data_IF_421601708220
#
_entry.id   IF_421601708220
#
_cell.length_a   1.000
_cell.length_b   1.000
_cell.length_c   1.000
_cell.angle_alpha   90.00
_cell.angle_beta   90.00
_cell.angle_gamma   90.00
#
_symmetry.space_group_name_H-M   'P 1'
#
loop_
_entity.id
_entity.type
_entity.pdbx_description
1 polymer ?
#
# COMPACT_ATOMS: atom_id res chain seq x y z
N UNK A 1 -17.26 -18.26 -40.99
CA UNK A 1 -15.90 -18.29 -40.68
C UNK A 1 -15.85 -17.85 -39.24
N UNK A 2 -15.17 -18.61 -38.32
CA UNK A 2 -15.17 -18.52 -36.87
C UNK A 2 -13.70 -17.63 -36.53
N UNK A 3 -13.89 -16.39 -36.69
CA UNK A 3 -12.68 -16.04 -36.21
C UNK A 3 -11.83 -15.83 -34.68
N UNK A 4 -10.62 -16.69 -34.63
CA UNK A 4 -10.10 -17.68 -33.80
C UNK A 4 -9.59 -16.58 -32.93
N UNK A 5 -10.58 -15.79 -31.88
CA UNK A 5 -10.50 -14.97 -30.62
C UNK A 5 -9.22 -15.53 -29.59
N UNK A 6 -8.72 -16.98 -29.25
CA UNK A 6 -7.61 -17.07 -28.99
C UNK A 6 -6.10 -17.19 -29.51
N UNK A 7 -6.23 -16.58 -30.85
CA UNK A 7 -4.93 -16.28 -31.52
C UNK A 7 -5.00 -14.64 -31.13
N UNK A 8 -5.70 -13.79 -30.89
CA UNK A 8 -5.34 -12.62 -30.97
C UNK A 8 -5.50 -12.17 -29.63
N UNK A 9 -5.99 -12.96 -28.48
CA UNK A 9 -5.63 -12.95 -27.10
C UNK A 9 -3.76 -12.72 -26.52
N UNK A 10 -3.66 -14.36 -27.22
CA UNK A 10 -2.29 -14.65 -27.16
C UNK A 10 -0.97 -13.50 -27.61
N UNK A 11 -1.62 -12.88 -29.19
CA UNK A 11 -0.50 -12.26 -29.22
C UNK A 11 -0.86 -10.83 -28.87
N UNK A 12 -1.64 -10.41 -27.86
CA UNK A 12 -1.64 -8.92 -27.52
C UNK A 12 -0.76 -9.45 -26.34
N UNK A 13 -1.15 -10.23 -25.62
CA UNK A 13 -0.82 -10.58 -24.31
C UNK A 13 1.16 -10.53 -24.33
N UNK A 14 1.54 -11.55 -25.67
CA UNK A 14 3.12 -11.52 -25.77
C UNK A 14 3.70 -10.18 -26.06
N UNK A 15 2.96 -8.78 -26.70
CA UNK A 15 3.47 -7.76 -26.85
C UNK A 15 3.20 -6.63 -25.72
N UNK A 16 2.64 -6.97 -24.52
CA UNK A 16 2.81 -5.87 -23.31
C UNK A 16 3.17 -6.13 -22.11
N UNK A 17 3.76 -7.74 -22.29
CA UNK A 17 3.97 -8.61 -20.80
C UNK A 17 5.37 -8.13 -20.71
N UNK A 18 6.56 -6.54 -21.47
CA UNK A 18 7.49 -6.72 -20.73
C UNK A 18 6.97 -5.71 -19.73
N UNK A 19 6.25 -4.78 -19.68
CA UNK A 19 6.39 -4.14 -18.48
C UNK A 19 4.61 -3.87 -17.75
N UNK A 20 4.63 -4.94 -17.27
CA UNK A 20 3.26 -4.70 -16.47
C UNK A 20 3.61 -5.01 -15.03
N UNK A 21 3.08 -4.58 -13.62
CA UNK A 21 3.41 -4.84 -12.54
C UNK A 21 2.41 -5.89 -12.17
N UNK A 22 2.42 -6.80 -11.21
CA UNK A 22 2.09 -7.81 -10.71
C UNK A 22 0.10 -7.56 -10.15
N UNK A 23 0.03 -6.04 -9.59
CA UNK A 23 -0.99 -5.11 -9.33
C UNK A 23 -1.83 -5.10 -10.54
N UNK A 24 -0.93 -4.63 -11.80
CA UNK A 24 -1.88 -4.42 -12.88
C UNK A 24 -2.35 -5.41 -13.43
N UNK A 25 -1.95 -6.82 -13.23
CA UNK A 25 -2.23 -8.09 -14.03
C UNK A 25 -3.80 -8.25 -13.10
N UNK A 26 -3.32 -8.54 -11.94
CA UNK A 26 -4.44 -8.76 -11.05
C UNK A 26 -6.13 -7.65 -11.20
N UNK A 27 -5.21 -6.69 -11.46
CA UNK A 27 -6.75 -5.41 -11.81
C UNK A 27 -7.20 -5.91 -13.41
N UNK A 28 -6.47 -6.34 -14.28
CA UNK A 28 -6.83 -6.65 -15.13
C UNK A 28 -7.77 -7.88 -15.48
N UNK A 29 -7.68 -8.95 -14.90
CA UNK A 29 -8.12 -10.01 -14.63
C UNK A 29 -9.43 -9.72 -13.69
N UNK A 30 -9.47 -9.47 -12.94
CA UNK A 30 -11.02 -8.74 -11.86
C UNK A 30 -11.55 -7.91 -13.01
N UNK A 31 -11.09 -7.11 -13.78
CA UNK A 31 -12.25 -6.35 -14.32
C UNK A 31 -12.33 -7.34 -15.50
N UNK A 32 -12.06 -8.04 -16.25
CA UNK A 32 -12.08 -8.89 -17.12
C UNK A 32 -13.30 -9.73 -16.46
N UNK A 33 -12.89 -10.18 -15.28
CA UNK A 33 -14.06 -11.10 -14.65
C UNK A 33 -15.69 -10.49 -14.13
N UNK A 34 -15.49 -8.70 -13.83
CA UNK A 34 -16.34 -8.10 -13.35
C UNK A 34 -17.43 -8.19 -14.84
N UNK A 35 -16.65 -8.08 -15.52
CA UNK A 35 -17.65 -7.58 -17.60
C UNK A 35 -18.12 -8.84 -17.65
N UNK A 36 -17.68 -10.09 -17.54
CA UNK A 36 -18.50 -11.31 -17.86
C UNK A 36 -19.30 -12.14 -16.64
N UNK A 37 -19.52 -11.21 -15.69
CA UNK A 37 -20.38 -11.14 -14.42
C UNK A 37 -20.16 -12.96 -14.09
N UNK A 38 -18.63 -13.41 -13.47
CA UNK A 38 -18.24 -14.11 -13.15
C UNK A 38 -18.05 -14.27 -11.50
N UNK A 39 -18.63 -14.83 -10.61
CA UNK A 39 -18.65 -14.95 -9.35
C UNK A 39 -17.28 -15.55 -8.73
N UNK A 40 -16.41 -14.19 -7.67
CA UNK A 40 -15.46 -14.36 -7.87
C UNK A 40 -14.97 -13.84 -6.47
N UNK A 41 -15.89 -14.09 -5.57
CA UNK A 41 -16.27 -13.65 -4.15
C UNK A 41 -14.58 -14.43 -3.32
N UNK A 42 -14.84 -15.68 -3.89
CA UNK A 42 -13.82 -16.28 -3.15
C UNK A 42 -11.99 -16.18 -3.65
N UNK A 43 -11.78 -15.89 -4.92
CA UNK A 43 -10.81 -15.75 -5.76
C UNK A 43 -10.46 -14.53 -5.03
N UNK A 44 -11.32 -13.09 -4.77
CA UNK A 44 -10.91 -11.69 -4.53
C UNK A 44 -10.42 -12.26 -3.07
N UNK A 45 -11.12 -12.75 -1.99
CA UNK A 45 -10.55 -12.88 -0.87
C UNK A 45 -8.84 -13.68 -0.77
N UNK A 46 -8.76 -14.46 -1.14
CA UNK A 46 -7.41 -15.33 -1.18
C UNK A 46 -6.35 -14.25 -1.72
N UNK A 47 -6.81 -13.69 -3.11
CA UNK A 47 -5.76 -12.54 -3.64
C UNK A 47 -5.67 -11.77 -2.62
N UNK A 48 -6.24 -10.99 -2.29
CA UNK A 48 -6.02 -9.56 -0.94
C UNK A 48 -5.57 -10.60 -0.04
N UNK A 49 -6.08 -11.41 0.65
CA UNK A 49 -4.69 -12.22 1.41
C UNK A 49 -3.71 -12.88 1.37
N UNK A 50 -2.95 -12.96 -0.16
CA UNK A 50 -1.82 -13.12 -0.51
C UNK A 50 -1.02 -12.07 -0.68
N UNK A 51 -1.59 -10.67 -1.00
CA UNK A 51 -1.38 -9.28 -1.07
C UNK A 51 -1.18 -8.67 0.47
N UNK A 52 -1.54 -8.68 1.38
CA UNK A 52 -1.13 -8.69 2.98
C UNK A 52 -0.15 -9.48 3.48
N UNK A 53 0.33 -10.67 2.69
CA UNK A 53 1.70 -11.09 3.05
C UNK A 53 2.94 -10.23 2.89
N UNK A 54 3.77 -9.55 3.11
CA UNK A 54 4.59 -9.43 3.10
C UNK A 54 5.57 -10.50 2.26
N UNK A 55 5.73 -10.70 0.89
CA UNK A 55 6.52 -11.65 0.20
C UNK A 55 8.15 -11.45 0.82
N UNK A 56 8.72 -10.37 1.86
CA UNK A 56 9.96 -10.86 2.17
C UNK A 56 9.98 -10.03 3.74
N UNK A 57 10.57 -10.35 4.75
CA UNK A 57 11.08 -10.02 5.91
C UNK A 57 11.36 -8.62 5.90
N UNK A 58 11.70 -8.12 4.84
CA UNK A 58 12.28 -6.59 4.94
C UNK A 58 11.53 -5.52 4.97
N UNK A 59 10.47 -4.98 5.05
CA UNK A 59 9.70 -4.53 5.49
C UNK A 59 9.25 -4.67 6.99
N UNK A 60 10.02 -5.85 7.26
CA UNK A 60 9.40 -6.03 8.75
C UNK A 60 11.00 -5.65 9.42
N UNK A 61 12.03 -6.18 9.06
CA UNK A 61 13.40 -5.72 9.24
C UNK A 61 13.24 -4.35 9.31
N UNK A 62 12.90 -3.40 8.29
CA UNK A 62 13.04 -1.62 7.71
C UNK A 62 12.06 -1.19 9.07
N UNK A 63 10.83 -1.76 9.46
CA UNK A 63 10.44 -1.28 11.24
C UNK A 63 11.45 -1.49 11.89
N UNK A 64 11.58 -2.68 12.67
CA UNK A 64 12.56 -2.92 12.90
C UNK A 64 13.98 -1.81 13.58
N UNK A 65 14.10 -1.69 12.88
CA UNK A 65 15.38 -0.57 12.15
C UNK A 65 15.19 1.26 12.59
N UNK A 66 14.14 0.87 11.59
CA UNK A 66 13.43 2.13 12.63
C UNK A 66 12.91 2.47 13.86
N UNK A 67 12.47 1.72 14.67
CA UNK A 67 12.11 1.38 15.86
C UNK A 67 13.68 1.60 16.79
N UNK A 68 14.60 0.52 16.34
CA UNK A 68 15.77 0.61 16.89
C UNK A 68 16.35 2.10 16.71
N UNK A 69 16.66 2.87 16.05
CA UNK A 69 16.50 4.10 15.84
C UNK A 69 16.38 5.60 16.27
N UNK A 70 14.57 4.96 16.50
CA UNK A 70 13.69 5.92 17.21
C UNK A 70 13.78 5.84 19.11
N UNK A 71 14.51 4.84 19.21
CA UNK A 71 14.25 3.65 20.54
C UNK A 71 15.71 3.65 20.88
N UNK A 72 16.93 4.48 21.03
CA UNK A 72 17.80 5.02 21.70
C UNK A 72 17.84 5.86 22.97
N UNK A 73 18.95 5.12 24.08
CA UNK A 73 18.96 5.43 25.38
C UNK A 73 19.14 6.76 25.28
N UNK A 74 19.61 7.19 24.41
CA UNK A 74 20.13 9.14 24.54
C UNK A 74 18.12 9.50 24.08
N UNK A 75 17.68 9.35 23.43
CA UNK A 75 16.39 9.61 22.86
C UNK A 75 15.04 8.92 24.58
N UNK A 76 15.96 8.40 25.63
CA UNK A 76 14.88 7.92 26.21
C UNK A 76 13.58 7.75 27.09
N UNK A 77 12.75 8.99 26.50
CA UNK A 77 11.43 9.05 26.96
C UNK A 77 10.25 9.01 26.05
N UNK A 78 10.54 8.99 24.74
CA UNK A 78 9.51 8.30 23.91
C UNK A 78 8.22 7.13 24.59
N UNK A 79 7.14 7.20 24.88
CA UNK A 79 6.12 6.10 25.24
C UNK A 79 5.76 5.63 23.77
N UNK A 80 5.58 4.17 23.99
CA UNK A 80 5.20 3.43 23.31
C UNK A 80 4.43 3.83 22.09
N UNK A 81 3.16 4.24 22.42
CA UNK A 81 2.16 4.83 21.61
C UNK A 81 2.60 6.37 20.55
N UNK A 82 3.76 6.71 20.87
CA UNK A 82 4.70 7.94 20.22
C UNK A 82 5.39 7.13 19.36
N UNK A 83 5.74 5.98 19.83
CA UNK A 83 7.06 5.40 18.65
C UNK A 83 5.89 4.39 17.25
N UNK A 84 5.28 4.28 17.97
CA UNK A 84 4.10 3.45 17.32
C UNK A 84 3.56 4.14 16.25
N UNK A 85 2.62 5.61 16.43
CA UNK A 85 2.54 6.96 15.68
C UNK A 85 3.77 7.22 14.59
N UNK A 86 4.85 7.58 15.59
CA UNK A 86 6.17 7.95 14.49
C UNK A 86 6.16 7.08 13.19
N UNK A 87 6.34 5.21 13.67
CA UNK A 87 6.83 4.50 12.56
C UNK A 87 5.63 4.11 11.94
N UNK A 88 4.18 4.27 12.45
CA UNK A 88 3.06 4.45 11.02
C UNK A 88 3.17 5.78 10.31
N UNK A 89 3.59 6.76 11.22
CA UNK A 89 3.89 7.85 9.67
C UNK A 89 5.03 7.45 8.93
N UNK A 90 5.76 7.70 9.37
CA UNK A 90 7.09 7.61 8.42
C UNK A 90 6.83 6.25 7.14
N UNK A 91 6.62 5.01 7.97
CA UNK A 91 6.06 3.80 6.91
C UNK A 91 5.29 4.05 5.91
N UNK A 92 3.60 4.95 6.43
CA UNK A 92 2.46 4.96 5.26
C UNK A 92 2.91 5.84 4.39
N UNK A 93 3.70 6.99 4.99
CA UNK A 93 3.29 8.41 4.11
C UNK A 93 4.45 8.44 2.83
N UNK A 94 5.22 7.78 3.02
CA UNK A 94 6.25 7.91 1.86
C UNK A 94 7.20 9.55 1.82
N UNK A 95 7.30 10.14 2.33
CA UNK A 95 7.47 11.89 2.25
C UNK A 95 8.97 11.43 2.72
N UNK A 96 9.93 12.28 2.43
CA UNK A 96 11.03 12.61 3.30
C UNK A 96 10.29 13.56 4.49
N UNK A 97 11.25 14.08 5.36
CA UNK A 97 10.64 14.63 6.63
C UNK A 97 10.27 16.42 5.79
N UNK A 98 10.95 16.40 5.36
CA UNK A 98 10.73 18.28 4.44
C UNK A 98 9.52 18.72 4.05
N UNK A 99 9.32 17.44 3.12
CA UNK A 99 8.17 17.08 2.10
C UNK A 99 6.72 17.10 3.02
N UNK A 100 6.76 16.44 4.08
CA UNK A 100 5.74 15.83 4.67
C UNK A 100 5.32 17.44 5.93
N UNK A 101 6.32 17.85 6.09
CA UNK A 101 6.40 19.17 6.77
C UNK A 101 5.64 20.59 6.17
N UNK A 102 5.99 20.66 5.05
CA UNK A 102 5.24 21.49 3.70
C UNK A 102 3.89 20.78 3.33
N UNK A 103 3.85 19.57 3.52
CA UNK A 103 2.10 19.23 3.46
C UNK A 103 1.28 19.25 4.15
N UNK A 104 1.84 19.04 5.74
CA UNK A 104 1.13 19.43 6.65
C UNK A 104 0.52 20.48 6.95
N UNK A 105 1.72 22.21 6.83
CA UNK A 105 1.77 23.14 7.14
C UNK A 105 0.33 23.65 6.38
N UNK A 106 -0.10 23.32 5.15
CA UNK A 106 -0.57 23.64 4.26
C UNK A 106 -2.26 23.14 4.61
N UNK A 107 -2.11 21.97 6.10
CA UNK A 107 -3.83 21.57 5.80
C UNK A 107 -4.08 22.01 7.32
N UNK A 108 -4.81 23.06 7.17
CA UNK A 108 -5.54 24.08 8.65
C UNK A 108 -6.01 23.43 9.06
N UNK A 109 -7.26 23.02 8.38
CA UNK A 109 -8.42 21.64 8.64
C UNK A 109 -8.02 20.36 9.46
N UNK A 110 -6.72 20.13 9.02
CA UNK A 110 -6.26 18.73 9.79
C UNK A 110 -5.53 19.24 11.07
N UNK A 111 -4.72 20.31 11.25
CA UNK A 111 -4.10 21.07 12.40
C UNK A 111 -5.08 21.31 13.59
N UNK A 112 -6.21 21.34 12.68
CA UNK A 112 -7.06 22.70 14.15
C UNK A 112 -7.81 21.40 14.77
N UNK A 113 -8.08 19.99 14.13
CA UNK A 113 -8.62 18.68 14.47
C UNK A 113 -7.60 18.49 15.21
N UNK A 114 -6.36 18.25 14.80
CA UNK A 114 -5.26 17.88 15.74
C UNK A 114 -4.95 18.56 17.30
N UNK A 115 -5.52 19.89 17.27
CA UNK A 115 -5.29 20.87 18.02
C UNK A 115 -6.42 20.29 19.38
N UNK A 116 -7.66 20.45 18.69
CA UNK A 116 -8.93 19.84 19.21
C UNK A 116 -9.08 18.69 20.36
N UNK A 117 -8.02 17.52 20.07
CA UNK A 117 -7.82 16.05 20.17
C UNK A 117 -9.06 15.61 19.69
N UNK A 118 -9.74 16.54 18.81
CA UNK A 118 -10.48 15.21 18.34
C UNK A 118 -10.22 14.33 17.62
N UNK A 119 -11.42 13.04 17.94
CA UNK A 119 -10.47 11.83 17.51
C UNK A 119 -11.29 11.39 16.57
N UNK A 120 -10.64 10.78 15.12
CA UNK A 120 -11.12 10.00 14.41
C UNK A 120 -11.89 9.06 14.30
N UNK A 121 -13.47 9.39 14.05
CA UNK A 121 -14.29 8.88 14.24
C UNK A 121 -14.01 7.85 12.71
#
# INVERSE_FOLDING_TARGET
MKINNDRLWKQEETTRDVISSSEEKWLRLFGHFKENNLATSNLIKIVEYAFCLPGTSALVERVFSLMNNAWTDDRGLMKESMVKSLLTCKINIGLACEDFCNKIKNKKDFLNKVLANETYT
#
